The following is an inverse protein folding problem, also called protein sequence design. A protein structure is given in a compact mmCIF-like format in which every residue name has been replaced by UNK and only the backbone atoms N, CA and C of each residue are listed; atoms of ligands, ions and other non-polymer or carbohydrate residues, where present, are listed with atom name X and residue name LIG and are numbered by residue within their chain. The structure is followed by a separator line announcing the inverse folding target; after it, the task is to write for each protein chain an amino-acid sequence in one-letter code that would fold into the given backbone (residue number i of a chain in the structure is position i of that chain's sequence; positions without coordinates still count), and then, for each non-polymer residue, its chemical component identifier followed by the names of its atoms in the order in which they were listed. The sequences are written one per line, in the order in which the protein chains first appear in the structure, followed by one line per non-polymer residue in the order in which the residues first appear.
data_IF_451527455017
#
_entry.id   IF_451527455017
#
_cell.length_a   1.000
_cell.length_b   1.000
_cell.length_c   1.000
_cell.angle_alpha   90.00
_cell.angle_beta   90.00
_cell.angle_gamma   90.00
#
_symmetry.space_group_name_H-M   'P 1'
#
loop_
_entity.id
_entity.type
_entity.pdbx_description
1 polymer ?
#
# COMPACT_ATOMS: atom_id res chain seq x y z
N UNK A 1 4.00 -21.35 5.67
CA UNK A 1 4.44 -20.87 4.34
C UNK A 1 3.83 -19.32 4.06
N UNK A 2 4.65 -18.26 3.89
CA UNK A 2 4.09 -17.18 4.03
C UNK A 2 3.23 -16.83 2.43
N UNK A 3 2.40 -16.18 2.54
CA UNK A 3 1.50 -15.49 1.43
C UNK A 3 2.60 -14.85 0.23
N UNK A 4 2.03 -15.93 -1.06
CA UNK A 4 2.57 -14.94 -2.33
C UNK A 4 2.19 -13.81 -2.59
N UNK A 5 3.09 -13.47 -2.98
CA UNK A 5 3.61 -11.84 -3.81
C UNK A 5 2.19 -11.20 -4.02
N UNK A 6 1.49 -11.98 -5.25
CA UNK A 6 0.15 -11.36 -5.81
C UNK A 6 -0.83 -11.72 -4.54
N UNK A 7 -1.07 -12.31 -4.46
CA UNK A 7 -2.07 -12.39 -2.72
C UNK A 7 -1.67 -11.09 -1.65
N UNK A 8 -0.52 -10.73 -1.64
CA UNK A 8 -0.38 -9.83 -0.49
C UNK A 8 -0.34 -8.54 -0.97
N UNK A 9 -0.31 -8.39 -2.59
CA UNK A 9 -0.52 -6.89 -2.97
C UNK A 9 -1.75 -7.31 -3.34
N UNK A 10 -2.76 -7.80 -3.80
CA UNK A 10 -4.35 -7.80 -3.96
C UNK A 10 -4.81 -7.71 -2.18
N UNK A 11 -4.49 -8.40 -1.10
CA UNK A 11 -4.99 -8.20 -0.13
C UNK A 11 -4.93 -6.55 0.94
N UNK A 12 -3.91 -6.09 0.61
CA UNK A 12 -3.51 -4.53 0.59
C UNK A 12 -4.74 -3.63 -0.02
N UNK A 13 -4.21 -3.97 -1.68
CA UNK A 13 -5.40 -3.20 -2.32
C UNK A 13 -6.90 -3.23 -1.63
N UNK A 14 -7.32 -4.42 -1.79
CA UNK A 14 -9.02 -4.52 -1.13
C UNK A 14 -8.71 -3.99 0.01
N UNK A 15 -8.23 -4.08 1.05
CA UNK A 15 -7.72 -3.35 2.41
C UNK A 15 -8.05 -1.72 2.01
N UNK A 16 -6.99 -0.95 0.92
CA UNK A 16 -7.28 0.18 0.82
C UNK A 16 -8.50 0.76 0.47
N UNK A 17 -9.02 0.06 -0.28
CA UNK A 17 -10.72 0.02 -1.04
C UNK A 17 -11.80 0.45 0.10
N UNK A 18 -11.63 -0.82 1.02
CA UNK A 18 -12.44 -0.54 2.59
C UNK A 18 -12.02 0.16 3.33
N UNK A 19 -11.05 0.89 3.43
CA UNK A 19 -10.68 2.03 4.07
C UNK A 19 -10.06 2.84 3.84
N UNK A 20 -10.53 4.18 2.93
CA UNK A 20 -9.64 4.85 1.96
C UNK A 20 -8.86 5.60 2.85
N UNK A 21 -9.38 6.06 4.04
CA UNK A 21 -8.70 7.48 4.96
C UNK A 21 -8.34 6.73 5.94
N UNK A 22 -7.79 5.46 5.60
CA UNK A 22 -7.17 4.54 7.15
C UNK A 22 -5.67 4.98 6.46
N UNK A 23 -4.45 6.04 7.17
CA UNK A 23 -2.90 6.67 6.67
C UNK A 23 -2.31 5.31 7.19
N UNK A 24 -2.28 4.96 8.10
CA UNK A 24 -1.57 3.75 8.70
C UNK A 24 -1.70 2.81 7.40
N UNK A 25 -2.85 1.96 7.20
CA UNK A 25 -3.11 0.89 6.21
C UNK A 25 -2.26 1.19 5.00
N UNK A 26 -2.64 2.63 4.52
CA UNK A 26 -1.88 3.71 3.65
C UNK A 26 -0.40 3.49 3.24
N UNK A 27 0.37 3.56 4.34
CA UNK A 27 1.97 3.04 4.45
C UNK A 27 2.50 1.95 4.72
N UNK A 28 1.53 1.28 5.47
CA UNK A 28 1.85 -0.82 5.00
C UNK A 28 1.99 -1.06 3.79
N UNK A 29 0.44 -0.47 3.20
CA UNK A 29 0.50 -1.04 1.70
C UNK A 29 1.50 -0.32 0.67
N UNK A 30 1.98 0.61 0.86
CA UNK A 30 3.17 1.46 0.32
C UNK A 30 4.62 0.53 0.37
N UNK A 31 5.06 0.31 1.88
CA UNK A 31 6.00 -0.54 1.93
C UNK A 31 6.41 -1.84 1.87
N UNK A 32 5.08 -2.29 1.41
CA UNK A 32 5.05 -3.94 0.69
C UNK A 32 5.34 -3.53 -0.75
N UNK A 33 4.63 -2.30 -1.44
CA UNK A 33 4.92 -2.76 -2.96
C UNK A 33 6.56 -2.49 -3.01
N UNK A 34 6.85 -1.73 -2.17
CA UNK A 34 8.35 -1.16 -2.06
C UNK A 34 9.42 -2.41 -1.85
N UNK A 35 8.94 -3.59 -1.24
CA UNK A 35 9.84 -4.97 -1.08
C UNK A 35 9.71 -5.72 -2.39
N UNK A 36 9.17 -5.46 -3.54
CA UNK A 36 8.94 -6.77 -4.59
C UNK A 36 9.61 -6.32 -6.11
N UNK A 37 10.16 -4.63 -5.96
CA UNK A 37 11.25 -4.13 -7.04
C UNK A 37 10.35 -2.79 -7.40
N UNK A 38 10.78 -2.31 -8.70
CA UNK A 38 10.81 -0.75 -8.68
C UNK A 38 9.49 -0.64 -9.36
N UNK A 39 8.59 -1.58 -9.92
CA UNK A 39 7.93 -1.67 -11.08
C UNK A 39 6.50 -1.23 -10.15
N UNK A 40 6.21 -1.38 -8.67
CA UNK A 40 5.62 -0.59 -7.77
C UNK A 40 5.81 0.66 -7.51
N UNK A 41 6.71 1.41 -7.39
CA UNK A 41 7.69 2.31 -6.62
C UNK A 41 6.38 3.74 -6.82
N UNK A 42 5.88 3.94 -8.09
CA UNK A 42 4.64 5.02 -8.17
C UNK A 42 3.33 4.62 -7.57
N UNK A 43 3.16 3.66 -7.53
CA UNK A 43 1.24 3.66 -6.74
C UNK A 43 2.12 3.48 -5.21
N UNK A 44 3.73 3.32 -5.04
CA UNK A 44 3.32 3.18 -3.82
C UNK A 44 4.06 4.73 -2.76
N UNK A 45 4.81 5.39 -3.92
CA UNK A 45 4.46 6.98 -3.66
C UNK A 45 3.28 7.87 -3.74
N UNK A 46 2.24 7.49 -4.13
CA UNK A 46 1.12 7.47 -4.43
C UNK A 46 0.23 7.47 -3.18
N UNK A 47 0.57 6.26 -2.70
CA UNK A 47 -0.28 6.11 -1.38
C UNK A 47 0.55 6.39 -0.46
N UNK A 48 1.91 6.75 -0.20
CA UNK A 48 2.70 7.66 0.57
C UNK A 48 1.88 8.85 0.90
N UNK A 49 1.88 9.88 -0.43
CA UNK A 49 1.39 11.22 -0.79
C UNK A 49 0.02 11.17 -0.06
N UNK A 50 -1.07 10.20 -0.56
CA UNK A 50 -2.25 10.10 0.16
C UNK A 50 -2.48 9.98 2.06
N UNK A 51 -1.73 9.39 2.50
CA UNK A 51 -1.53 9.04 3.78
C UNK A 51 -0.90 10.24 4.44
N UNK A 52 0.04 11.35 4.37
CA UNK A 52 0.37 12.91 4.29
C UNK A 52 -0.37 13.51 4.07
N UNK A 53 -1.25 13.79 2.96
CA UNK A 53 -2.50 14.55 3.33
C UNK A 53 -3.54 14.44 4.07
N UNK A 54 -3.63 12.57 4.65
CA UNK A 54 -4.69 12.78 5.91
C UNK A 54 -4.59 13.32 7.13
N UNK A 55 -2.91 13.20 7.56
CA UNK A 55 -2.60 13.50 8.70
C UNK A 55 -2.53 14.47 8.69
N UNK A 56 -2.93 15.83 7.45
CA UNK A 56 -2.97 16.87 7.93
C UNK A 56 -3.94 17.65 8.18
#
# INVERSE_FOLDING_TARGET
MAMPVWARNLAFRLACLQRPDDPELLREAAADLLSFGPDWDHFAEELKARATRLDG
#
